data_IF_636567069538
#
_entry.id   IF_636567069538
#
_cell.length_a   1.000
_cell.length_b   1.000
_cell.length_c   1.000
_cell.angle_alpha   90.00
_cell.angle_beta   90.00
_cell.angle_gamma   90.00
#
_symmetry.space_group_name_H-M   'P 1'
#
loop_
_entity.id
_entity.type
_entity.pdbx_description
1 polymer ?
#
# COMPACT_ATOMS: atom_id res chain seq x y z
N UNK A 1 -3.51 36.87 -8.46
CA UNK A 1 -3.38 35.53 -8.27
C UNK A 1 -2.49 35.43 -9.18
N UNK A 2 -1.21 35.21 -8.64
CA UNK A 2 -0.12 34.58 -9.26
C UNK A 2 -0.78 33.42 -9.93
N UNK A 3 -0.81 33.26 -11.38
CA UNK A 3 -1.42 32.19 -12.13
C UNK A 3 -0.17 31.45 -12.05
N UNK A 4 0.38 30.29 -11.23
CA UNK A 4 1.86 29.71 -11.02
C UNK A 4 1.57 28.44 -12.22
N UNK A 5 2.45 28.78 -13.44
CA UNK A 5 2.71 28.15 -14.59
C UNK A 5 3.05 27.04 -14.20
N UNK A 6 1.67 25.92 -14.37
CA UNK A 6 1.77 24.55 -14.19
C UNK A 6 3.39 23.80 -14.70
N UNK A 7 3.66 23.56 -13.98
CA UNK A 7 5.49 22.96 -14.04
C UNK A 7 5.83 23.57 -13.63
N UNK A 8 6.30 24.78 -13.10
CA UNK A 8 7.69 25.66 -12.49
C UNK A 8 8.15 24.52 -11.35
N UNK A 9 9.40 25.13 -10.81
CA UNK A 9 10.03 24.34 -9.64
C UNK A 9 9.26 24.55 -8.40
N UNK A 10 9.15 25.82 -7.96
CA UNK A 10 8.64 26.55 -6.94
C UNK A 10 6.74 25.71 -6.80
N UNK A 11 5.90 25.53 -7.74
CA UNK A 11 4.80 24.82 -7.35
C UNK A 11 4.98 23.70 -7.32
N UNK A 12 6.00 23.19 -8.17
CA UNK A 12 6.25 21.34 -8.25
C UNK A 12 6.77 21.31 -6.12
N UNK A 13 7.43 22.05 -5.43
CA UNK A 13 7.99 22.47 -3.91
C UNK A 13 6.85 22.40 -3.49
N UNK A 14 6.12 23.14 -3.95
CA UNK A 14 4.99 23.56 -2.77
C UNK A 14 3.75 22.57 -2.81
N UNK A 15 3.66 21.52 -3.72
CA UNK A 15 2.86 20.74 -3.75
C UNK A 15 3.26 19.41 -3.07
N UNK A 16 4.77 19.22 -2.94
CA UNK A 16 5.35 18.54 -2.14
C UNK A 16 5.63 18.56 -0.89
N UNK A 17 5.08 19.34 -0.47
CA UNK A 17 5.41 20.14 0.75
C UNK A 17 4.35 19.92 1.18
N UNK A 18 3.21 20.71 0.57
CA UNK A 18 1.67 20.17 1.05
C UNK A 18 1.30 18.76 1.45
N UNK A 19 2.02 18.08 0.46
CA UNK A 19 1.65 16.43 0.60
C UNK A 19 2.40 15.98 2.02
N UNK A 20 3.47 16.81 1.89
CA UNK A 20 4.22 16.34 3.76
C UNK A 20 3.71 16.99 4.81
N UNK A 21 2.77 17.94 4.34
CA UNK A 21 1.77 18.19 5.84
C UNK A 21 0.65 17.31 5.84
N UNK A 22 -0.08 17.31 4.65
CA UNK A 22 -1.09 15.63 4.58
C UNK A 22 -0.77 14.71 5.74
N UNK A 23 0.47 13.96 5.46
CA UNK A 23 0.70 12.79 5.92
C UNK A 23 0.83 13.02 7.87
N UNK A 24 0.99 13.97 8.06
CA UNK A 24 1.07 14.01 9.87
C UNK A 24 -0.64 14.98 10.05
N UNK A 25 -1.18 14.69 9.19
CA UNK A 25 -2.68 15.18 9.66
C UNK A 25 -3.61 14.25 10.74
N UNK A 26 -3.16 13.16 10.06
CA UNK A 26 -3.64 11.93 10.75
C UNK A 26 -2.79 10.54 10.79
N UNK A 27 -2.84 9.48 12.40
CA UNK A 27 -4.12 9.72 13.09
C UNK A 27 -3.53 10.58 13.81
N UNK A 28 -4.29 11.35 14.56
CA UNK A 28 -4.95 12.31 15.85
C UNK A 28 -4.03 12.19 17.01
N UNK A 29 -3.65 12.43 18.24
CA UNK A 29 -3.44 12.12 19.32
C UNK A 29 -4.68 12.10 20.35
N UNK A 30 -5.29 11.32 20.39
CA UNK A 30 -6.56 11.61 21.39
C UNK A 30 -6.56 11.51 23.28
N UNK A 31 -5.66 11.40 23.88
CA UNK A 31 -5.12 11.49 24.83
C UNK A 31 -5.01 12.98 25.48
N UNK A 32 -5.62 13.39 26.60
CA UNK A 32 -5.72 14.45 27.48
C UNK A 32 -4.15 15.04 27.90
N UNK A 33 -3.83 15.83 28.62
CA UNK A 33 -2.65 16.59 29.11
C UNK A 33 -2.09 15.45 30.46
N UNK A 34 -3.10 15.24 30.86
CA UNK A 34 -2.68 13.94 32.14
C UNK A 34 -2.72 12.42 31.37
N UNK A 35 -2.51 12.37 30.30
CA UNK A 35 -2.51 10.58 29.71
C UNK A 35 -3.28 10.08 29.95
N UNK A 36 -4.92 10.45 30.15
CA UNK A 36 -5.90 10.07 30.00
C UNK A 36 -6.75 10.11 28.30
N UNK A 37 -7.03 8.99 28.32
CA UNK A 37 -7.95 8.49 27.11
C UNK A 37 -8.77 7.38 26.66
N UNK A 38 -10.16 7.85 26.27
CA UNK A 38 -11.03 6.64 25.35
C UNK A 38 -10.35 5.09 25.49
N UNK A 39 -10.65 4.19 26.80
CA UNK A 39 -9.96 2.93 25.73
C UNK A 39 -11.15 2.30 24.46
N UNK A 40 -10.40 1.49 23.73
CA UNK A 40 -11.14 0.70 22.53
C UNK A 40 -12.45 0.28 23.00
N UNK A 41 -13.61 0.26 22.29
CA UNK A 41 -14.89 -0.38 22.36
C UNK A 41 -15.55 -0.41 24.19
N UNK A 42 -15.13 0.89 24.99
CA UNK A 42 -15.41 0.52 26.19
C UNK A 42 -15.82 2.10 26.73
N UNK A 43 -16.34 2.43 28.14
CA UNK A 43 -16.57 3.17 28.52
C UNK A 43 -15.36 3.69 29.61
N UNK A 44 -14.68 2.97 29.96
CA UNK A 44 -13.53 3.01 30.93
C UNK A 44 -12.66 4.42 30.17
N UNK A 45 -11.49 4.92 31.27
CA UNK A 45 -10.48 5.91 30.75
C UNK A 45 -9.65 4.43 30.92
N UNK A 46 -8.94 4.93 30.18
CA UNK A 46 -7.18 4.49 29.88
C UNK A 46 -5.98 5.70 30.67
N UNK A 47 -4.98 5.51 30.79
CA UNK A 47 -4.25 5.99 30.99
C UNK A 47 -2.37 5.85 30.40
N UNK A 48 -1.96 6.71 29.44
CA UNK A 48 -0.43 6.75 28.97
C UNK A 48 0.56 7.68 28.89
N UNK A 49 1.52 7.39 29.25
CA UNK A 49 2.50 7.93 29.46
C UNK A 49 3.33 8.73 27.75
N UNK A 50 3.14 7.69 26.98
CA UNK A 50 3.01 7.78 25.02
C UNK A 50 1.93 8.89 24.46
N UNK A 51 2.39 8.56 23.27
CA UNK A 51 1.28 8.93 22.67
C UNK A 51 -0.06 7.91 22.23
N UNK A 52 -0.81 8.36 22.73
CA UNK A 52 -2.30 7.85 22.36
C UNK A 52 -2.89 8.06 20.90
N UNK A 53 -3.10 7.19 19.82
CA UNK A 53 -3.87 7.66 18.36
C UNK A 53 -4.93 7.18 18.22
N UNK A 54 -5.75 7.80 17.48
CA UNK A 54 -7.20 8.05 16.82
C UNK A 54 -7.23 8.55 15.16
N UNK A 55 -8.09 8.02 14.93
CA UNK A 55 -8.59 8.58 13.66
C UNK A 55 -7.65 7.46 12.66
N UNK A 56 -7.61 6.12 12.72
CA UNK A 56 -7.38 4.86 11.37
C UNK A 56 -8.05 4.92 10.30
N UNK A 57 -7.55 4.88 9.30
CA UNK A 57 -7.53 4.50 7.87
C UNK A 57 -6.72 3.14 7.13
N UNK A 58 -6.65 2.39 7.99
CA UNK A 58 -5.84 0.93 7.97
C UNK A 58 -5.64 0.80 6.49
N UNK A 59 -6.87 0.83 5.97
CA UNK A 59 -7.15 -0.12 4.61
C UNK A 59 -6.54 0.99 3.53
N UNK A 60 -6.12 2.02 3.96
CA UNK A 60 -5.70 3.23 3.16
C UNK A 60 -4.46 3.54 3.05
N UNK A 61 -3.66 3.49 4.33
CA UNK A 61 -2.54 3.71 4.88
C UNK A 61 -1.44 2.55 4.99
N UNK A 62 -1.62 1.67 5.04
CA UNK A 62 -0.90 -0.26 5.17
C UNK A 62 -0.43 0.29 3.69
N UNK A 63 -0.60 0.74 2.24
CA UNK A 63 -0.33 0.72 0.91
C UNK A 63 1.16 1.40 0.71
N UNK A 64 1.06 2.56 1.56
CA UNK A 64 2.46 3.42 1.14
C UNK A 64 3.21 4.52 2.54
N UNK A 65 1.63 4.82 3.01
CA UNK A 65 1.93 5.48 4.34
C UNK A 65 2.66 5.03 5.41
N UNK A 66 2.58 3.72 6.20
CA UNK A 66 3.20 3.40 7.22
C UNK A 66 4.88 3.06 6.43
N UNK A 67 5.12 2.89 5.11
CA UNK A 67 6.65 2.35 4.84
C UNK A 67 7.05 3.57 5.01
N UNK A 68 5.94 5.06 4.07
CA UNK A 68 6.70 6.53 4.46
C UNK A 68 7.29 7.05 5.82
N UNK A 69 5.83 6.62 6.87
CA UNK A 69 6.31 6.87 8.45
C UNK A 69 7.38 6.07 8.64
N UNK A 70 7.66 5.06 8.49
CA UNK A 70 8.93 4.01 8.74
C UNK A 70 10.31 4.60 8.48
N UNK A 71 10.34 5.35 7.80
CA UNK A 71 11.66 5.84 6.64
C UNK A 71 11.70 7.32 7.78
N UNK A 72 10.37 8.53 7.65
CA UNK A 72 10.59 9.54 7.92
C UNK A 72 10.69 9.64 9.92
N UNK A 73 9.54 9.20 10.06
CA UNK A 73 9.56 9.34 11.67
C UNK A 73 9.07 7.84 12.74
N UNK A 74 10.54 7.55 12.46
CA UNK A 74 10.22 5.75 12.86
C UNK A 74 9.68 6.08 14.18
N UNK A 75 9.76 6.70 15.42
CA UNK A 75 9.43 7.15 16.45
C UNK A 75 7.99 7.33 16.79
N UNK A 76 7.56 8.15 15.77
CA UNK A 76 5.96 8.18 15.76
C UNK A 76 5.07 6.99 14.86
N UNK A 77 6.09 6.50 14.02
CA UNK A 77 5.23 5.01 13.99
C UNK A 77 5.02 3.76 14.92
N UNK A 78 6.44 3.91 15.42
CA UNK A 78 6.05 3.02 17.17
C UNK A 78 5.01 3.09 17.95
N UNK A 79 4.99 4.20 18.16
CA UNK A 79 3.84 4.94 19.03
C UNK A 79 2.42 4.65 18.47
N UNK A 80 2.32 5.00 16.90
CA UNK A 80 1.16 4.20 16.75
C UNK A 80 0.72 2.97 16.47
N UNK A 81 1.60 1.70 15.90
CA UNK A 81 1.63 0.43 16.11
C UNK A 81 1.63 0.01 17.99
N UNK A 82 2.56 0.62 18.63
CA UNK A 82 1.82 0.41 20.14
C UNK A 82 0.15 1.03 20.56
N UNK A 83 -0.13 2.32 20.06
CA UNK A 83 -1.47 2.19 20.23
C UNK A 83 -2.52 1.29 19.79
N UNK A 84 -2.12 0.53 18.50
CA UNK A 84 -2.94 -0.51 17.55
C UNK A 84 -2.41 -1.81 18.89
N UNK A 85 -1.65 -2.07 19.44
CA UNK A 85 -1.21 -3.90 19.92
C UNK A 85 -2.06 -3.13 21.65
N UNK A 86 -2.41 -1.78 22.06
CA UNK A 86 -3.15 -1.35 23.15
C UNK A 86 -4.60 -1.57 22.70
N UNK A 87 -4.99 -0.56 21.47
CA UNK A 87 -5.85 -1.42 20.90
C UNK A 87 -6.73 -3.34 21.31
N UNK A 88 -5.87 -3.78 20.74
CA UNK A 88 -6.15 -5.52 20.61
C UNK A 88 -6.26 -5.42 22.21
N UNK A 89 -5.71 -5.21 23.23
CA UNK A 89 -5.44 -5.80 24.64
C UNK A 89 -6.86 -4.96 25.31
N UNK A 90 -7.31 -4.03 24.83
CA UNK A 90 -8.53 -3.39 25.22
C UNK A 90 -10.40 -4.06 24.88
N UNK A 91 -9.97 -4.51 23.39
CA UNK A 91 -11.07 -4.62 22.54
C UNK A 91 -11.36 -6.37 22.28
N UNK A 92 -9.75 -7.31 22.13
CA UNK A 92 -9.42 -8.27 21.78
C UNK A 92 -9.54 -8.42 20.28
N UNK A 93 -9.30 -6.80 19.56
CA UNK A 93 -9.28 -6.98 18.25
C UNK A 93 -8.18 -5.95 17.71
N UNK A 94 -7.13 -6.05 16.57
CA UNK A 94 -6.57 -5.30 16.61
C UNK A 94 -7.59 -4.19 15.49
N UNK A 95 -7.50 -2.59 15.42
CA UNK A 95 -8.20 -2.39 14.76
C UNK A 95 -8.24 -2.28 13.61
N UNK A 96 -9.42 -2.21 12.86
CA UNK A 96 -9.33 -1.94 10.97
C UNK A 96 -9.81 -0.23 10.42
N UNK A 97 -10.95 0.30 10.85
CA UNK A 97 -11.37 1.74 10.80
C UNK A 97 -11.20 2.42 12.44
N UNK A 98 -10.45 2.86 13.40
CA UNK A 98 -10.86 2.83 14.32
C UNK A 98 -11.32 4.69 14.07
N UNK A 99 -12.21 4.99 14.86
CA UNK A 99 -12.94 6.63 15.18
C UNK A 99 -12.96 6.48 16.55
N UNK A 100 -12.08 7.56 17.80
CA UNK A 100 -12.06 7.64 18.80
C UNK A 100 -12.75 6.74 20.05
N UNK A 101 -11.65 5.92 19.76
CA UNK A 101 -12.11 4.63 20.51
C UNK A 101 -13.07 3.46 19.96
N UNK A 102 -13.14 3.80 18.49
CA UNK A 102 -14.63 2.60 18.15
C UNK A 102 -14.01 2.09 17.07
N UNK A 103 -14.61 1.08 17.20
CA UNK A 103 -14.27 0.86 15.58
C UNK A 103 -15.66 0.53 14.43
N UNK A 104 -15.15 1.12 13.40
CA UNK A 104 -16.62 1.45 12.54
C UNK A 104 -16.61 0.07 11.86
N UNK A 105 -15.77 -0.69 11.59
CA UNK A 105 -15.40 -2.18 10.35
C UNK A 105 -15.97 -1.86 9.12
N UNK A 106 -15.45 -0.21 8.58
CA UNK A 106 -15.46 0.37 7.50
C UNK A 106 -14.33 -0.20 6.58
N UNK A 107 -14.46 -0.16 5.47
CA UNK A 107 -13.78 -0.52 3.85
C UNK A 107 -13.22 -2.43 4.69
N UNK A 108 -12.49 -2.92 3.54
CA UNK A 108 -11.81 -4.83 3.55
C UNK A 108 -10.69 -4.80 3.98
N UNK A 109 -10.91 -6.06 4.55
CA UNK A 109 -9.72 -6.70 4.88
C UNK A 109 -9.43 -6.58 6.11
N UNK A 110 -8.03 -7.33 6.50
CA UNK A 110 -7.29 -7.05 8.15
C UNK A 110 -6.23 -6.47 7.95
N UNK A 111 -6.06 -4.55 7.38
CA UNK A 111 -5.03 -4.09 7.44
C UNK A 111 -4.14 -3.59 7.94
N UNK A 112 -4.22 -4.18 9.13
CA UNK A 112 -3.31 -4.08 10.48
C UNK A 112 -2.43 -4.99 10.20
N UNK A 113 -2.77 -5.82 9.52
CA UNK A 113 -1.64 -6.68 9.46
C UNK A 113 -0.30 -6.65 8.89
N UNK A 114 -0.81 -5.98 7.66
CA UNK A 114 0.39 -5.48 6.56
C UNK A 114 0.80 -4.09 7.01
N UNK A 115 0.26 -3.10 7.80
CA UNK A 115 0.82 -2.04 8.31
C UNK A 115 1.74 -2.29 9.63
N UNK A 116 1.63 -3.43 10.21
CA UNK A 116 2.76 -3.66 11.59
C UNK A 116 3.42 -4.29 10.79
N UNK A 117 3.57 -5.32 9.98
CA UNK A 117 4.49 -6.42 9.43
C UNK A 117 5.46 -5.13 8.15
N UNK A 118 4.77 -4.54 7.80
CA UNK A 118 5.79 -3.65 6.51
C UNK A 118 6.78 -3.31 7.46
N UNK A 119 6.26 -2.28 8.85
CA UNK A 119 7.47 -1.75 9.80
C UNK A 119 8.33 -2.62 10.60
N UNK A 120 7.60 -4.28 10.68
CA UNK A 120 8.82 -4.80 11.73
C UNK A 120 9.50 -5.82 10.30
N UNK A 121 9.39 -6.09 9.25
CA UNK A 121 10.08 -6.33 8.47
C UNK A 121 11.69 -5.15 8.14
N UNK A 122 10.94 -3.90 7.85
CA UNK A 122 12.30 -2.69 7.72
C UNK A 122 12.68 -2.37 9.33
N UNK A 123 12.65 -2.98 10.24
CA UNK A 123 13.67 -3.11 11.26
C UNK A 123 12.78 -1.99 12.72
N UNK A 124 11.79 -2.14 12.53
CA UNK A 124 10.84 -1.28 13.82
C UNK A 124 10.76 -2.24 14.54
N UNK A 125 10.72 -2.86 15.67
CA UNK A 125 10.81 -3.47 16.50
C UNK A 125 10.77 -3.32 18.04
N UNK A 126 11.00 -1.96 18.40
CA UNK A 126 10.66 -1.78 19.86
C UNK A 126 9.23 -1.65 20.00
N UNK A 127 8.79 -3.04 20.22
CA UNK A 127 7.26 -2.97 20.88
C UNK A 127 6.83 -4.59 20.81
N UNK A 128 5.93 -5.36 21.52
CA UNK A 128 5.33 -5.93 22.21
C UNK A 128 4.63 -6.94 20.83
N UNK A 129 5.83 -7.37 19.85
CA UNK A 129 5.52 -8.70 18.78
C UNK A 129 4.85 -9.31 19.05
N UNK A 130 4.88 -10.48 19.91
CA UNK A 130 3.99 -11.42 20.79
C UNK A 130 2.72 -10.96 20.42
N UNK A 131 2.41 -10.27 21.05
CA UNK A 131 1.02 -9.50 21.51
C UNK A 131 0.06 -9.05 20.40
N UNK A 132 1.24 -8.34 19.37
CA UNK A 132 0.67 -8.07 18.03
C UNK A 132 0.49 -9.23 17.20
N UNK A 133 1.44 -10.41 16.79
CA UNK A 133 0.95 -11.69 15.90
C UNK A 133 -0.12 -12.32 16.55
N UNK A 134 0.17 -12.72 17.98
CA UNK A 134 -1.25 -13.00 18.26
C UNK A 134 -2.75 -12.41 18.05
N UNK A 135 -2.87 -10.81 17.73
CA UNK A 135 -3.95 -10.20 17.79
C UNK A 135 -4.07 -10.63 15.88
N UNK A 136 -3.05 -10.80 14.97
CA UNK A 136 -3.03 -10.62 13.38
C UNK A 136 -3.67 -12.26 13.59
N UNK A 137 -2.81 -13.40 13.95
CA UNK A 137 -3.19 -14.73 14.01
C UNK A 137 -4.72 -14.97 14.51
N UNK A 138 -5.29 -14.38 15.79
CA UNK A 138 -6.72 -14.53 15.52
C UNK A 138 -7.30 -13.91 14.84
N UNK A 139 -6.93 -12.79 14.36
CA UNK A 139 -8.03 -12.15 12.64
C UNK A 139 -8.00 -13.39 11.87
N UNK A 140 -6.20 -14.04 11.25
CA UNK A 140 -6.73 -14.88 10.17
C UNK A 140 -7.59 -15.92 10.82
N UNK A 141 -7.33 -16.54 11.65
CA UNK A 141 -7.73 -18.10 11.99
C UNK A 141 -9.18 -17.86 12.48
N UNK A 142 -9.80 -17.11 13.42
CA UNK A 142 -11.35 -17.08 13.93
C UNK A 142 -12.59 -17.46 12.98
N UNK A 143 -12.96 -18.11 13.12
CA UNK A 143 -14.36 -18.70 11.92
C UNK A 143 -15.01 -17.37 12.15
N UNK A 144 -15.59 -17.47 10.92
CA UNK A 144 -16.68 -15.93 10.52
C UNK A 144 -17.44 -15.32 11.52
N UNK A 145 -18.01 -16.59 11.94
CA UNK A 145 -19.48 -16.03 13.10
C UNK A 145 -18.75 -14.99 13.96
N UNK A 146 -17.93 -15.25 14.59
CA UNK A 146 -16.94 -14.65 15.70
C UNK A 146 -15.94 -13.70 15.60
N UNK A 147 -15.75 -13.35 14.11
CA UNK A 147 -14.60 -12.31 13.63
C UNK A 147 -15.01 -11.19 13.00
N UNK A 148 -14.65 -10.13 13.51
CA UNK A 148 -15.35 -9.10 13.36
C UNK A 148 -14.47 -8.71 12.22
N UNK A 149 -13.65 -8.84 12.07
CA UNK A 149 -12.23 -8.71 10.64
C UNK A 149 -12.64 -9.12 9.45
N UNK A 150 -12.76 -10.45 9.95
CA UNK A 150 -12.97 -11.71 8.79
C UNK A 150 -14.40 -12.23 8.73
N UNK A 151 -15.76 -11.53 8.50
CA UNK A 151 -16.78 -12.39 8.43
C UNK A 151 -16.98 -13.19 7.57
N UNK A 152 -16.23 -13.26 6.32
CA UNK A 152 -16.25 -14.38 5.62
C UNK A 152 -14.98 -15.51 5.77
N UNK A 153 -14.25 -15.86 6.85
CA UNK A 153 -13.30 -16.93 6.92
C UNK A 153 -13.43 -17.80 7.20
N UNK A 154 -14.69 -18.70 7.65
CA UNK A 154 -15.22 -19.60 7.27
C UNK A 154 -14.88 -20.34 6.08
N UNK A 155 -15.64 -19.39 4.79
CA UNK A 155 -15.26 -20.12 3.13
C UNK A 155 -13.69 -19.82 2.96
N UNK A 156 -13.26 -18.21 3.38
CA UNK A 156 -11.99 -18.35 3.33
C UNK A 156 -10.96 -19.30 3.37
N UNK A 157 -10.87 -19.71 4.75
CA UNK A 157 -10.26 -20.92 5.25
C UNK A 157 -10.50 -22.20 4.33
N UNK A 158 -11.65 -22.37 4.05
CA UNK A 158 -12.38 -23.46 3.96
C UNK A 158 -11.95 -23.96 2.53
N UNK A 159 -12.15 -22.78 1.59
CA UNK A 159 -12.33 -22.98 0.04
C UNK A 159 -11.22 -22.30 -0.50
N UNK A 160 -10.14 -21.53 0.42
CA UNK A 160 -9.56 -20.66 -0.74
C UNK A 160 -9.28 -19.46 -1.26
N UNK A 161 -11.63 -18.97 -0.99
CA UNK A 161 -12.12 -18.04 -1.61
C UNK A 161 -13.09 -17.34 -0.87
N UNK A 162 -13.51 -16.40 -1.09
CA UNK A 162 -14.60 -15.90 -0.43
C UNK A 162 -15.60 -16.11 -1.32
N UNK A 163 -16.63 -16.63 -1.61
CA UNK A 163 -17.54 -16.67 -2.79
C UNK A 163 -19.09 -15.75 -2.74
N UNK A 164 -19.39 -14.76 -3.83
CA UNK A 164 -20.16 -13.81 -4.07
C UNK A 164 -22.05 -14.66 -3.47
N UNK A 165 -22.43 -14.04 -2.25
CA UNK A 165 -23.32 -14.38 -1.86
C UNK A 165 -24.61 -13.31 -2.38
N UNK A 166 -24.73 -12.23 -2.62
CA UNK A 166 -25.80 -11.54 -2.74
C UNK A 166 -24.79 -10.15 -3.85
N UNK A 167 -26.06 -9.89 -4.77
CA UNK A 167 -25.43 -9.14 -5.86
C UNK A 167 -24.72 -7.63 -5.82
N UNK A 168 -24.42 -7.47 -4.17
CA UNK A 168 -23.73 -6.63 -4.30
C UNK A 168 -22.53 -6.96 -3.33
N UNK A 169 -22.53 -8.06 -2.63
CA UNK A 169 -20.99 -8.41 -1.91
C UNK A 169 -19.85 -8.15 -2.41
N UNK A 170 -19.08 -7.77 -1.66
CA UNK A 170 -18.07 -7.63 -2.14
C UNK A 170 -16.84 -8.51 -2.21
N UNK A 171 -17.16 -9.71 -2.35
CA UNK A 171 -16.31 -11.22 -2.04
C UNK A 171 -14.96 -11.08 -3.06
N UNK A 172 -14.61 -10.42 -3.66
CA UNK A 172 -13.52 -10.43 -4.14
C UNK A 172 -12.63 -9.39 -3.92
N UNK A 173 -12.74 -8.65 -3.40
CA UNK A 173 -12.11 -7.19 -2.69
C UNK A 173 -11.55 -7.89 -1.10
N UNK A 174 -12.61 -8.60 0.02
CA UNK A 174 -12.17 -9.05 0.88
C UNK A 174 -11.00 -10.58 0.56
N UNK A 175 -11.63 -10.81 -0.30
CA UNK A 175 -10.34 -11.83 -0.39
C UNK A 175 -9.14 -11.57 -0.87
N UNK A 176 -8.72 -10.74 -1.69
CA UNK A 176 -7.70 -9.87 -1.92
C UNK A 176 -7.01 -9.14 -0.76
N UNK A 177 -7.83 -8.35 -0.30
CA UNK A 177 -6.93 -7.95 0.75
C UNK A 177 -6.64 -9.01 2.30
N UNK A 178 -7.52 -10.73 2.33
CA UNK A 178 -6.96 -11.25 3.29
C UNK A 178 -6.07 -11.82 2.52
N UNK A 179 -5.51 -12.28 1.22
CA UNK A 179 -4.51 -12.49 0.47
C UNK A 179 -3.07 -11.83 1.02
N UNK A 180 -3.23 -10.57 0.97
CA UNK A 180 -2.31 -9.40 0.87
C UNK A 180 -2.03 -9.33 2.46
N UNK A 181 -2.83 -9.49 3.76
CA UNK A 181 -2.74 -9.79 5.07
C UNK A 181 -1.82 -11.43 5.60
N UNK A 182 -2.46 -12.45 4.99
CA UNK A 182 -2.41 -13.58 5.04
C UNK A 182 -0.29 -13.99 4.31
N UNK A 183 -0.22 -12.84 3.03
CA UNK A 183 1.00 -12.89 2.50
C UNK A 183 2.03 -12.04 3.79
N UNK A 184 1.78 -10.79 4.19
CA UNK A 184 2.50 -10.30 5.57
C UNK A 184 2.51 -10.94 6.81
N UNK A 185 1.60 -12.12 6.95
CA UNK A 185 1.47 -12.81 8.19
C UNK A 185 2.82 -13.54 7.82
N UNK A 186 2.85 -14.40 6.76
CA UNK A 186 3.46 -15.25 6.43
C UNK A 186 5.48 -14.79 6.41
N UNK A 187 5.66 -13.63 6.38
CA UNK A 187 6.67 -13.19 6.46
C UNK A 187 7.21 -12.93 8.07
N UNK A 188 6.49 -12.35 8.67
CA UNK A 188 6.40 -12.46 10.52
C UNK A 188 6.63 -13.36 10.89
N UNK A 189 5.57 -14.19 10.67
CA UNK A 189 5.77 -15.68 11.26
C UNK A 189 7.01 -16.78 10.83
N UNK A 190 7.54 -16.63 9.61
CA UNK A 190 8.71 -17.05 9.22
C UNK A 190 9.87 -16.39 10.22
N UNK A 191 10.06 -14.91 10.31
CA UNK A 191 11.25 -14.16 11.04
C UNK A 191 11.28 -14.44 12.59
N UNK A 192 9.77 -15.02 13.10
CA UNK A 192 9.73 -15.32 14.18
C UNK A 192 9.63 -16.88 14.70
N UNK A 193 10.35 -17.36 13.39
CA UNK A 193 10.31 -18.82 13.56
C UNK A 193 9.26 -19.68 13.83
N UNK A 194 8.04 -19.26 13.51
CA UNK A 194 6.47 -20.03 13.42
C UNK A 194 6.29 -20.66 12.07
N UNK A 195 7.29 -21.90 11.75
CA UNK A 195 7.38 -22.43 10.64
C UNK A 195 6.00 -22.79 10.05
N UNK A 196 5.41 -23.58 10.65
CA UNK A 196 4.01 -23.97 10.41
C UNK A 196 2.95 -23.05 10.07
N UNK A 197 2.93 -21.68 10.80
CA UNK A 197 1.72 -20.50 10.34
C UNK A 197 2.53 -19.88 9.12
N UNK A 198 3.71 -19.69 9.16
CA UNK A 198 4.48 -18.89 8.17
C UNK A 198 4.39 -20.14 6.46
N UNK A 199 4.39 -21.42 6.48
CA UNK A 199 3.89 -22.42 5.49
C UNK A 199 2.21 -21.99 4.98
N UNK A 200 1.21 -22.02 6.51
CA UNK A 200 0.34 -21.86 6.18
C UNK A 200 -1.01 -20.64 5.29
N UNK A 201 0.39 -19.78 6.00
CA UNK A 201 -0.23 -18.54 5.59
C UNK A 201 0.22 -17.94 3.75
N UNK A 202 1.39 -18.72 3.84
CA UNK A 202 1.87 -18.28 2.29
C UNK A 202 1.00 -18.79 1.30
N UNK A 203 0.75 -20.35 1.69
CA UNK A 203 -0.19 -20.89 0.73
C UNK A 203 -1.30 -20.56 0.96
N UNK A 204 -2.29 -19.94 1.88
CA UNK A 204 -3.02 -19.06 1.41
C UNK A 204 -3.41 -17.79 0.73
N UNK A 205 -2.16 -17.11 0.55
CA UNK A 205 -1.65 -15.65 0.12
C UNK A 205 -1.91 -15.83 -1.76
N UNK A 206 -1.71 -17.13 -1.72
CA UNK A 206 -1.89 -17.77 -3.43
C UNK A 206 -3.41 -17.68 -3.83
N UNK A 207 -4.23 -17.72 -2.82
CA UNK A 207 -5.95 -17.95 -3.50
C UNK A 207 -6.10 -16.99 -4.55
N UNK A 208 -5.96 -15.99 -4.47
CA UNK A 208 -6.24 -15.13 -5.87
C UNK A 208 -6.23 -15.90 -7.10
N UNK A 209 -5.91 -16.92 -7.05
CA UNK A 209 -6.07 -17.43 -8.80
C UNK A 209 -6.98 -18.20 -8.67
N UNK A 210 -7.60 -18.31 -8.33
CA UNK A 210 -9.42 -18.78 -7.76
C UNK A 210 -10.71 -18.19 -8.94
N UNK A 211 -10.19 -16.65 -8.70
CA UNK A 211 -10.58 -15.64 -9.56
C UNK A 211 -10.43 -15.74 -10.73
N UNK A 212 -9.34 -15.80 -11.08
CA UNK A 212 -8.98 -15.29 -12.58
C UNK A 212 -9.69 -16.32 -13.83
N UNK A 213 -10.34 -15.34 -14.27
CA UNK A 213 -11.06 -15.50 -15.32
C UNK A 213 -10.41 -15.54 -17.02
N UNK A 214 -9.86 -16.92 -17.25
CA UNK A 214 -9.27 -16.78 -18.91
C UNK A 214 -9.96 -15.87 -20.38
N UNK A 215 -11.55 -16.20 -19.82
CA UNK A 215 -12.31 -15.40 -20.87
C UNK A 215 -12.55 -13.91 -21.02
N UNK A 216 -12.10 -13.55 -19.31
CA UNK A 216 -11.87 -11.98 -20.00
C UNK A 216 -10.74 -11.07 -19.51
N UNK A 217 -10.22 -12.62 -18.77
CA UNK A 217 -8.54 -12.18 -18.49
C UNK A 217 -8.57 -11.31 -17.58
N UNK A 218 -9.52 -11.07 -16.34
CA UNK A 218 -9.50 -10.74 -15.50
C UNK A 218 -9.94 -11.42 -14.17
N UNK A 219 -9.49 -10.82 -12.96
CA UNK A 219 -10.42 -11.43 -12.00
C UNK A 219 -12.06 -11.11 -11.94
N UNK A 220 -13.02 -12.25 -11.21
CA UNK A 220 -13.78 -12.55 -11.69
C UNK A 220 -14.84 -13.48 -10.53
N UNK A 221 -16.07 -12.64 -9.93
CA UNK A 221 -16.46 -13.47 -8.68
C UNK A 221 -16.85 -14.77 -8.63
N UNK A 222 -16.88 -15.95 -8.00
CA UNK A 222 -17.21 -16.71 -7.58
C UNK A 222 -18.37 -17.17 -6.78
N UNK A 223 -19.66 -18.07 -7.22
CA UNK A 223 -20.72 -18.42 -6.34
C UNK A 223 -20.42 -19.35 -5.46
N UNK A 224 -21.28 -19.95 -4.57
CA UNK A 224 -21.10 -21.23 -3.51
C UNK A 224 -20.55 -22.11 -3.99
N UNK A 225 -21.53 -22.21 -5.03
CA UNK A 225 -21.43 -23.60 -5.96
C UNK A 225 -19.84 -24.00 -6.65
N UNK A 226 -19.37 -22.77 -6.57
CA UNK A 226 -18.06 -22.77 -7.06
C UNK A 226 -17.84 -22.38 -8.88
N UNK A 227 -19.12 -21.67 -9.22
CA UNK A 227 -18.92 -21.18 -10.95
C UNK A 227 -18.80 -19.62 -10.73
N UNK A 228 -18.12 -19.94 -11.85
CA UNK A 228 -18.31 -17.83 -12.10
C UNK A 228 -19.26 -17.48 -11.98
N UNK A 229 -19.69 -15.99 -11.23
CA UNK A 229 -20.64 -15.53 -11.47
C UNK A 229 -21.27 -14.98 -13.03
N UNK A 230 -22.19 -14.95 -13.33
CA UNK A 230 -23.42 -14.47 -14.91
C UNK A 230 -24.43 -14.08 -14.77
N UNK A 231 -24.25 -13.04 -15.44
CA UNK A 231 -23.69 -12.26 -16.71
C UNK A 231 -22.88 -11.73 -15.86
N UNK A 232 -21.72 -11.28 -16.42
CA UNK A 232 -20.45 -10.60 -16.01
C UNK A 232 -20.01 -9.42 -17.04
N UNK A 233 -19.72 -8.29 -16.38
CA UNK A 233 -19.49 -7.22 -16.90
C UNK A 233 -17.94 -6.50 -16.58
N UNK A 234 -16.76 -7.17 -16.68
CA UNK A 234 -15.73 -6.30 -15.83
C UNK A 234 -15.59 -4.65 -15.82
N UNK A 235 -16.65 -3.68 -16.37
CA UNK A 235 -16.45 -2.50 -15.88
C UNK A 235 -17.66 -2.23 -15.04
N UNK A 236 -18.52 -2.84 -14.68
CA UNK A 236 -19.58 -2.49 -14.00
C UNK A 236 -18.91 -2.34 -12.29
N UNK A 237 -19.17 -1.14 -11.89
CA UNK A 237 -18.95 -0.54 -10.92
C UNK A 237 -18.00 0.93 -11.03
N UNK A 238 -17.85 1.40 -12.22
CA UNK A 238 -17.77 2.48 -12.64
C UNK A 238 -17.90 3.27 -12.09
N UNK A 239 -17.25 4.51 -11.29
CA UNK A 239 -17.75 6.01 -10.99
C UNK A 239 -18.14 5.63 -9.62
N UNK A 240 -18.04 5.00 -8.87
CA UNK A 240 -18.66 3.75 -7.53
C UNK A 240 -19.64 3.45 -7.62
N UNK A 241 -20.17 3.18 -8.63
CA UNK A 241 -21.97 2.25 -9.05
C UNK A 241 -21.51 0.86 -8.27
N UNK A 242 -22.48 0.53 -7.53
CA UNK A 242 -22.47 -1.46 -6.94
C UNK A 242 -22.01 -2.08 -8.39
N UNK A 243 -20.94 -2.71 -7.33
CA UNK A 243 -20.20 -4.25 -8.74
C UNK A 243 -20.55 -5.29 -7.29
N UNK A 244 -20.86 -6.19 -7.99
CA UNK A 244 -21.02 -7.94 -7.73
C UNK A 244 -19.43 -8.02 -7.33
N UNK A 245 -19.06 -8.69 -6.11
CA UNK A 245 -17.38 -8.63 -6.13
C UNK A 245 -16.78 -7.88 -5.81
N UNK A 246 -16.86 -6.77 -6.05
CA UNK A 246 -15.96 -5.24 -6.42
C UNK A 246 -16.21 -4.12 -4.99
N UNK A 247 -15.15 -4.05 -4.24
CA UNK A 247 -16.07 -2.45 -3.11
C UNK A 247 -15.27 -1.21 -4.33
N UNK A 248 -16.15 -0.19 -4.42
CA UNK A 248 -15.23 1.10 -4.77
C UNK A 248 -14.77 0.93 -6.24
N UNK A 249 -15.41 0.20 -7.00
CA UNK A 249 -14.55 0.20 -8.03
C UNK A 249 -14.83 -1.48 -9.25
N UNK A 250 -14.24 -1.85 -9.63
CA UNK A 250 -14.93 -2.83 -10.54
C UNK A 250 -13.62 -4.06 -11.22
N UNK A 251 -13.76 -5.10 -11.90
CA UNK A 251 -12.65 -6.07 -11.98
C UNK A 251 -11.21 -5.38 -12.64
N UNK A 252 -11.04 -4.44 -13.39
CA UNK A 252 -10.37 -3.73 -13.64
C UNK A 252 -9.40 -3.18 -12.61
N UNK A 253 -9.64 -2.09 -11.44
CA UNK A 253 -9.29 -1.70 -10.46
C UNK A 253 -8.56 -3.23 -9.91
N UNK A 254 -9.15 -4.29 -9.74
CA UNK A 254 -8.63 -4.76 -8.56
C UNK A 254 -7.71 -5.97 -9.55
N UNK A 255 -7.68 -6.42 -10.77
CA UNK A 255 -7.08 -7.77 -11.53
C UNK A 255 -5.34 -7.78 -10.72
N UNK A 256 -4.77 -6.67 -10.98
CA UNK A 256 -3.43 -6.44 -10.85
C UNK A 256 -3.25 -6.49 -9.45
N UNK A 257 -4.01 -6.07 -8.68
CA UNK A 257 -4.03 -6.27 -7.24
C UNK A 257 -3.91 -7.46 -6.41
N UNK A 258 -2.38 -8.17 -6.45
CA UNK A 258 -1.67 -8.72 -6.46
C UNK A 258 0.00 -8.68 -6.46
N UNK A 259 0.04 -7.98 -5.26
CA UNK A 259 1.35 -7.50 -5.23
C UNK A 259 2.40 -8.45 -4.78
N UNK A 260 1.95 -9.30 -3.90
CA UNK A 260 2.74 -10.48 -3.14
C UNK A 260 3.32 -11.47 -4.47
N UNK A 261 2.23 -11.74 -5.75
CA UNK A 261 3.07 -12.64 -6.57
C UNK A 261 2.09 -12.03 -8.34
N UNK A 262 3.03 -10.95 -8.28
CA UNK A 262 3.20 -10.20 -9.66
C UNK A 262 3.58 -11.04 -11.23
N UNK A 263 4.73 -12.06 -10.42
CA UNK A 263 5.78 -12.99 -11.90
C UNK A 263 4.31 -13.95 -11.46
N UNK A 264 3.71 -14.39 -10.80
CA UNK A 264 2.71 -15.91 -10.71
C UNK A 264 1.27 -15.33 -11.51
N UNK A 265 0.98 -13.90 -11.08
CA UNK A 265 -0.44 -13.59 -11.91
C UNK A 265 0.02 -13.06 -13.43
N UNK A 266 1.22 -13.08 -13.58
CA UNK A 266 1.76 -12.74 -15.19
C UNK A 266 1.83 -14.01 -15.79
N UNK A 267 2.46 -15.11 -15.20
CA UNK A 267 2.42 -16.39 -15.59
C UNK A 267 0.82 -16.98 -16.12
N UNK A 268 -0.04 -16.73 -14.82
CA UNK A 268 -1.58 -17.08 -15.44
C UNK A 268 -2.04 -16.18 -16.33
N UNK A 269 -1.80 -15.02 -16.37
CA UNK A 269 -2.02 -14.19 -17.74
C UNK A 269 -1.36 -15.04 -19.24
N UNK A 270 -0.48 -16.02 -19.36
CA UNK A 270 0.03 -16.39 -20.12
C UNK A 270 1.40 -15.61 -20.93
N UNK A 271 2.03 -15.18 -19.54
CA UNK A 271 3.60 -14.77 -19.81
C UNK A 271 3.26 -12.78 -19.59
N UNK A 272 4.55 -12.41 -19.43
CA UNK A 272 5.21 -11.16 -19.38
C UNK A 272 4.47 -10.45 -20.38
N UNK A 273 4.45 -10.63 -21.83
CA UNK A 273 4.06 -9.63 -22.40
C UNK A 273 2.66 -9.46 -22.49
N UNK A 274 1.74 -10.38 -21.80
CA UNK A 274 0.48 -10.76 -22.00
C UNK A 274 -0.17 -9.68 -20.95
N UNK A 275 0.81 -9.60 -19.59
CA UNK A 275 0.78 -9.12 -18.62
C UNK A 275 0.74 -7.42 -18.80
N UNK A 276 1.94 -7.31 -19.60
CA UNK A 276 2.31 -5.71 -19.77
C UNK A 276 0.93 -5.11 -21.22
N UNK A 277 0.99 -5.81 -21.42
CA UNK A 277 0.12 -5.81 -22.87
C UNK A 277 -1.48 -5.36 -22.44
N UNK A 278 -1.95 -6.16 -21.39
CA UNK A 278 -3.35 -5.57 -20.77
C UNK A 278 -2.99 -4.89 -19.11
N UNK A 279 -1.86 -4.26 -18.47
CA UNK A 279 -1.54 -3.08 -17.69
C UNK A 279 -1.44 -2.52 -18.66
N UNK A 280 -1.03 -2.31 -19.61
CA UNK A 280 -1.20 -0.63 -20.05
C UNK A 280 -2.66 -0.69 -21.36
N UNK A 281 -3.08 -1.35 -21.56
CA UNK A 281 -4.17 -1.22 -21.75
C UNK A 281 -5.53 -0.47 -21.01
N UNK A 282 -5.03 -1.20 -19.25
CA UNK A 282 -6.02 -0.69 -18.31
C UNK A 282 -5.68 1.35 -18.65
N UNK A 283 -4.64 1.63 -18.46
CA UNK A 283 -4.47 2.70 -18.79
C UNK A 283 -4.69 3.49 -19.97
N UNK A 284 -4.15 3.05 -21.61
CA UNK A 284 -5.22 3.37 -22.61
C UNK A 284 -6.47 3.47 -22.42
N UNK A 285 -7.54 2.99 -22.11
CA UNK A 285 -8.92 3.12 -22.08
C UNK A 285 -9.37 3.67 -21.10
N UNK A 286 -8.80 4.24 -20.03
CA UNK A 286 -9.03 4.76 -18.63
C UNK A 286 -9.92 4.36 -17.82
N UNK A 287 -9.72 3.11 -18.08
CA UNK A 287 -9.79 2.24 -16.71
C UNK A 287 -9.18 2.28 -15.18
N UNK A 288 -8.28 2.53 -15.16
CA UNK A 288 -7.19 3.40 -14.19
C UNK A 288 -7.51 4.07 -13.40
N UNK A 289 -7.85 4.12 -12.25
CA UNK A 289 -8.69 5.14 -10.87
C UNK A 289 -7.54 5.66 -10.13
N UNK A 290 -6.72 6.87 -10.20
CA UNK A 290 -5.89 7.22 -9.70
C UNK A 290 -6.86 7.91 -8.35
N UNK A 291 -7.72 8.16 -7.97
CA UNK A 291 -8.70 8.06 -7.12
C UNK A 291 -8.41 7.36 -6.01
N UNK A 292 -8.62 5.79 -6.10
CA UNK A 292 -8.92 4.96 -5.26
C UNK A 292 -7.92 3.92 -5.08
N UNK A 293 -7.82 3.39 -4.20
CA UNK A 293 -6.19 2.73 -3.30
C UNK A 293 -6.08 1.42 -4.11
N UNK A 294 -6.99 0.35 -4.67
CA UNK A 294 -6.97 -1.14 -4.93
C UNK A 294 -5.70 -0.98 -6.01
N UNK A 295 -5.87 0.08 -7.24
CA UNK A 295 -4.70 0.52 -8.41
C UNK A 295 -3.49 1.40 -8.36
N UNK A 296 -3.63 2.08 -6.92
CA UNK A 296 -2.17 3.16 -6.92
C UNK A 296 -0.97 2.64 -7.33
N UNK A 297 -0.84 1.22 -6.81
CA UNK A 297 0.73 0.78 -7.37
C UNK A 297 0.85 0.11 -8.63
N UNK A 298 -0.02 0.49 -9.61
CA UNK A 298 -0.30 0.02 -10.57
C UNK A 298 0.52 0.47 -11.72
N UNK A 299 1.09 1.88 -12.02
CA UNK A 299 1.97 2.27 -12.79
C UNK A 299 3.47 1.78 -12.56
N UNK A 300 3.54 1.01 -11.70
CA UNK A 300 4.92 0.60 -11.30
C UNK A 300 5.38 -0.84 -11.23
N UNK A 301 4.39 -1.49 -11.52
CA UNK A 301 4.22 -3.13 -11.97
C UNK A 301 4.81 -3.24 -12.92
N UNK A 302 5.09 -2.39 -14.00
CA UNK A 302 5.80 -2.00 -15.33
C UNK A 302 7.46 -2.95 -15.24
N UNK A 303 7.88 -2.15 -14.11
CA UNK A 303 9.01 -2.06 -13.64
C UNK A 303 9.67 -3.72 -13.02
N UNK A 304 8.47 -4.33 -13.01
CA UNK A 304 8.89 -6.19 -12.66
C UNK A 304 9.54 -7.02 -14.22
N UNK A 305 9.20 -6.18 -14.84
CA UNK A 305 9.44 -7.12 -15.80
C UNK A 305 10.80 -6.79 -17.03
N UNK A 306 11.47 -7.33 -17.74
CA UNK A 306 12.89 -6.39 -18.66
C UNK A 306 11.84 -5.89 -19.48
N UNK A 307 13.13 -4.51 -19.68
CA UNK A 307 12.76 -3.94 -20.32
C UNK A 307 11.17 -2.89 -20.64
N UNK A 308 10.39 -2.98 -19.60
CA UNK A 308 9.25 -2.02 -19.28
C UNK A 308 9.26 -1.51 -18.11
N UNK A 309 10.18 -1.09 -17.89
CA UNK A 309 10.51 -0.23 -16.49
C UNK A 309 10.61 1.50 -16.70
N UNK A 310 10.59 1.57 -18.40
CA UNK A 310 10.49 3.40 -19.06
C UNK A 310 8.58 3.88 -19.57
N UNK A 311 7.97 2.29 -19.23
CA UNK A 311 6.51 2.79 -19.22
C UNK A 311 6.15 3.27 -17.73
N UNK A 312 6.91 3.00 -16.45
CA UNK A 312 6.82 3.27 -15.13
C UNK A 312 6.85 4.84 -15.14
N UNK A 313 7.67 5.05 -15.28
CA UNK A 313 8.91 6.41 -15.57
C UNK A 313 8.03 7.36 -16.43
N UNK A 314 7.59 7.03 -17.64
CA UNK A 314 6.83 7.58 -18.55
C UNK A 314 5.45 8.05 -17.66
N UNK A 315 4.59 6.85 -17.22
CA UNK A 315 3.52 7.21 -16.71
C UNK A 315 3.31 7.87 -15.34
N UNK A 316 4.27 7.45 -14.39
CA UNK A 316 4.03 8.02 -12.94
C UNK A 316 4.38 9.85 -13.24
N UNK A 317 5.38 9.94 -14.36
CA UNK A 317 5.21 11.65 -14.72
C UNK A 317 3.81 12.14 -15.06
N UNK A 318 3.27 11.47 -16.43
CA UNK A 318 2.48 11.88 -16.24
C UNK A 318 0.56 11.87 -15.33
N UNK A 319 0.88 11.30 -14.22
CA UNK A 319 -0.24 11.01 -13.62
C UNK A 319 0.16 12.24 -12.38
N UNK A 320 1.63 12.39 -11.64
CA UNK A 320 1.94 13.84 -11.12
C UNK A 320 1.57 14.94 -11.87
N UNK A 321 1.66 15.07 -13.36
CA UNK A 321 1.44 16.20 -13.86
C UNK A 321 -0.46 16.59 -14.24
N UNK A 322 -0.79 15.34 -14.26
CA UNK A 322 -2.47 15.56 -14.06
C UNK A 322 -3.60 15.50 -13.44
N UNK A 323 -2.90 15.09 -12.07
CA UNK A 323 -3.56 14.94 -11.10
C UNK A 323 -3.25 15.90 -9.72
N UNK A 324 -2.00 15.87 -9.63
CA UNK A 324 -1.12 16.99 -8.60
C UNK A 324 -0.52 18.20 -9.01
N UNK A 325 -2.00 18.80 -8.54
CA UNK A 325 -1.58 20.47 -8.43
C UNK A 325 -1.29 21.68 -7.63
N UNK A 326 -0.61 23.00 -7.58
CA UNK A 326 -0.64 23.66 -6.21
C UNK A 326 -2.23 24.17 -6.43
N UNK A 327 -2.81 23.46 -5.98
CA UNK A 327 -4.86 24.44 -5.86
C UNK A 327 -5.23 23.41 -5.13
N UNK A 328 -6.40 24.23 -4.25
CA UNK A 328 -7.02 23.72 -3.43
C UNK A 328 -7.85 22.33 -3.78
N UNK A 329 -8.02 21.98 -5.29
CA UNK A 329 -8.50 20.71 -5.50
C UNK A 329 -6.88 20.01 -6.49
N UNK A 330 -6.01 19.83 -5.97
CA UNK A 330 -4.73 19.52 -6.01
C UNK A 330 -4.52 18.12 -5.89
N UNK A 331 -5.52 17.44 -5.45
CA UNK A 331 -5.60 15.78 -5.31
C UNK A 331 -6.12 15.14 -6.38
N UNK A 332 -6.18 13.74 -6.43
CA UNK A 332 -7.17 13.48 -7.82
C UNK A 332 -8.52 12.75 -6.94
N UNK A 333 -8.62 13.03 -5.71
CA UNK A 333 -9.57 12.53 -4.77
C UNK A 333 -9.53 12.95 -3.73
N UNK A 334 -10.20 12.00 -2.93
CA UNK A 334 -9.81 12.27 -0.91
C UNK A 334 -8.25 11.77 -0.36
N UNK A 335 -7.44 12.36 -0.35
CA UNK A 335 -6.59 12.13 0.65
C UNK A 335 -6.29 10.96 1.26
N UNK A 336 -7.34 10.27 1.90
CA UNK A 336 -7.52 9.15 2.38
C UNK A 336 -6.06 9.40 3.26
N UNK A 337 -6.69 9.89 4.16
CA UNK A 337 -5.12 9.82 5.54
C UNK A 337 -3.80 9.92 5.36
N UNK A 338 -3.40 10.56 3.82
CA UNK A 338 -2.34 10.92 3.40
C UNK A 338 -1.82 9.82 2.42
N UNK A 339 -2.89 8.96 2.28
CA UNK A 339 -2.19 7.95 1.33
C UNK A 339 -2.05 8.28 0.08
N UNK A 340 -2.96 9.57 -0.75
CA UNK A 340 -2.64 9.96 -1.94
C UNK A 340 -1.08 10.95 -1.82
N UNK A 341 -1.35 11.71 -1.38
CA UNK A 341 0.09 12.81 -0.58
C UNK A 341 1.29 11.76 -0.46
N UNK A 342 1.14 10.68 0.26
CA UNK A 342 2.24 9.81 0.07
C UNK A 342 2.73 9.36 -1.15
N UNK A 343 1.44 8.88 -1.89
CA UNK A 343 1.96 8.40 -3.65
C UNK A 343 2.35 9.75 -4.21
N UNK A 344 2.16 10.74 -4.24
CA UNK A 344 2.68 11.40 -4.75
C UNK A 344 4.56 12.15 -4.19
N UNK A 345 4.55 12.03 -2.66
CA UNK A 345 6.01 12.05 -2.26
C UNK A 345 6.94 11.37 -2.79
N UNK A 346 6.60 9.76 -2.33
CA UNK A 346 7.33 8.85 -3.06
C UNK A 346 7.37 9.14 -4.62
N UNK A 347 6.65 9.28 -5.71
CA UNK A 347 6.45 9.37 -6.83
C UNK A 347 7.83 10.44 -7.26
N UNK A 348 7.70 11.38 -6.36
CA UNK A 348 8.33 12.68 -6.63
C UNK A 348 9.92 12.31 -6.73
N UNK A 349 10.04 12.03 -4.92
CA UNK A 349 11.72 11.08 -4.47
C UNK A 349 11.87 10.10 -5.64
N UNK A 350 11.06 9.84 -6.32
CA UNK A 350 12.03 8.67 -7.19
C UNK A 350 11.95 6.77 -7.07
N UNK A 351 10.94 6.75 -6.23
CA UNK A 351 10.95 5.03 -5.33
C UNK A 351 9.62 4.86 -4.91
N UNK A 352 9.37 3.57 -5.20
CA UNK A 352 7.95 3.37 -4.21
C UNK A 352 8.02 2.48 -3.73
N UNK A 353 6.87 1.87 -2.22
CA UNK A 353 7.39 0.38 -2.11
C UNK A 353 5.60 -0.27 -2.92
N UNK A 354 5.81 -0.78 -3.56
CA UNK A 354 4.34 -1.14 -4.57
C UNK A 354 4.01 -2.54 -4.04
N UNK A 355 4.85 -2.98 -3.09
CA UNK A 355 4.39 -4.60 -2.47
C UNK A 355 4.58 -3.93 -0.74
N UNK A 356 3.62 -4.06 0.43
CA UNK A 356 3.66 -3.85 1.65
C UNK A 356 4.23 -5.40 2.52
N UNK A 357 5.48 -5.33 3.26
CA UNK A 357 6.16 -6.44 3.87
C UNK A 357 7.57 -6.57 2.87
N UNK A 358 7.24 -6.40 1.40
CA UNK A 358 8.32 -6.54 0.42
C UNK A 358 9.45 -5.42 1.06
N UNK A 359 10.60 -5.62 1.20
CA UNK A 359 11.72 -4.89 1.41
C UNK A 359 12.32 -4.11 0.23
N UNK A 360 11.67 -4.25 -1.05
CA UNK A 360 12.13 -3.43 -2.39
C UNK A 360 11.37 -2.11 -2.60
N UNK A 361 11.70 -1.38 -3.15
CA UNK A 361 11.30 -0.21 -3.95
C UNK A 361 11.31 0.00 -5.29
N UNK A 362 9.86 -0.17 -5.89
CA UNK A 362 10.86 0.15 -7.26
C UNK A 362 10.92 1.66 -7.56
N UNK A 363 12.24 1.34 -8.61
CA UNK A 363 13.11 2.97 -8.51
C UNK A 363 12.01 3.48 -10.39
N UNK A 364 11.94 4.48 -9.94
CA UNK A 364 11.49 5.64 -11.00
C UNK A 364 12.28 7.21 -11.07
N UNK A 365 11.84 7.86 -12.12
CA UNK A 365 12.56 9.05 -11.92
C UNK A 365 12.13 10.19 -11.06
N UNK A 366 13.14 10.46 -10.01
CA UNK A 366 13.15 11.90 -9.46
C UNK A 366 12.18 12.96 -10.49
N UNK A 367 11.73 13.71 -9.23
CA UNK A 367 10.97 15.10 -9.80
C UNK A 367 11.92 16.44 -9.55
N UNK A 368 12.44 16.23 -9.04
CA UNK A 368 13.79 17.17 -8.39
C UNK A 368 15.09 17.04 -8.91
N UNK A 369 15.67 17.90 -8.82
CA UNK A 369 17.00 17.42 -9.11
C UNK A 369 17.99 16.69 -7.82
N UNK A 370 17.76 17.80 -6.37
CA UNK A 370 17.98 16.99 -5.64
C UNK A 370 16.95 16.72 -4.37
N UNK A 371 17.27 16.00 -3.69
CA UNK A 371 16.05 15.47 -2.70
C UNK A 371 17.22 15.11 -1.40
N UNK A 372 17.27 16.07 0.11
CA UNK A 372 17.65 15.38 1.51
C UNK A 372 16.92 15.01 2.24
N UNK A 373 17.37 13.35 2.62
CA UNK A 373 16.18 13.31 3.77
C UNK A 373 17.39 12.91 4.59
N UNK A 374 16.86 13.68 6.01
CA UNK A 374 17.79 13.93 7.05
C UNK A 374 16.68 12.20 7.51
N UNK A 375 17.59 11.54 8.26
CA UNK A 375 17.15 9.75 8.84
C UNK A 375 17.34 9.81 10.45
N UNK A 376 16.81 9.45 11.15
CA UNK A 376 16.86 9.40 12.34
C UNK A 376 18.04 8.46 12.42
N UNK A 377 19.22 8.77 13.04
CA UNK A 377 20.47 7.79 13.57
C UNK A 377 20.35 6.95 14.37
N UNK A 378 19.25 6.65 15.35
CA UNK A 378 18.74 5.92 16.31
C UNK A 378 18.58 4.34 15.25
N UNK A 379 17.82 4.68 14.23
CA UNK A 379 17.36 3.58 13.32
C UNK A 379 18.04 3.21 11.84
N UNK A 380 18.53 4.76 11.66
CA UNK A 380 19.53 4.44 10.32
C UNK A 380 20.68 4.82 10.61
N UNK A 381 22.10 4.63 11.14
CA UNK A 381 23.28 4.94 11.17
C UNK A 381 23.72 5.91 10.52
N UNK A 382 23.62 5.87 8.88
CA UNK A 382 23.92 7.18 7.51
C UNK A 382 23.34 8.11 8.17
N UNK A 383 22.71 8.60 8.92
CA UNK A 383 21.80 9.57 9.46
C UNK A 383 21.23 10.45 8.03
N UNK A 384 21.50 10.64 6.59
CA UNK A 384 20.87 11.17 5.17
C UNK A 384 21.25 9.70 4.54
N UNK A 385 20.08 10.64 3.67
CA UNK A 385 19.86 9.81 2.41
C UNK A 385 19.65 11.09 1.35
N UNK A 386 21.01 11.44 0.80
CA UNK A 386 20.51 12.11 -0.86
C UNK A 386 20.56 11.93 -2.07
N UNK A 387 19.21 12.14 -2.46
CA UNK A 387 18.89 11.79 -4.00
C UNK A 387 19.19 13.08 -4.73
N UNK A 388 19.76 12.48 -5.98
CA UNK A 388 20.11 13.45 -7.08
C UNK A 388 19.88 12.81 -8.29
N UNK A 389 19.16 14.09 -8.90
CA UNK A 389 19.14 13.43 -10.97
C UNK A 389 19.65 14.58 -11.54
N UNK A 390 20.50 13.81 -12.44
CA UNK A 390 21.41 14.81 -13.12
C UNK A 390 20.49 14.38 -14.93
N UNK A 391 19.85 15.68 -15.33
CA UNK A 391 19.38 15.48 -16.38
C UNK A 391 19.85 17.09 -17.51
N UNK A 392 19.70 16.88 -18.65
CA UNK A 392 19.87 18.59 -19.51
C UNK A 392 18.20 19.17 -19.81
N UNK A 393 17.23 18.31 -19.74
CA UNK A 393 16.11 19.33 -20.11
C UNK A 393 15.38 18.49 -19.50
N UNK A 394 14.14 19.43 -18.87
CA UNK A 394 12.91 18.65 -18.29
C UNK A 394 12.11 17.38 -18.78
N UNK A 395 12.40 17.62 -19.95
CA UNK A 395 11.73 15.58 -20.92
C UNK A 395 12.61 14.83 -20.65
N UNK A 396 14.06 15.10 -20.14
CA UNK A 396 14.85 13.66 -19.86
C UNK A 396 13.91 13.23 -18.37
N UNK A 397 13.40 12.23 -18.68
CA UNK A 397 12.51 11.44 -17.88
C UNK A 397 12.89 9.69 -17.90
N UNK A 398 13.53 9.95 -18.56
CA UNK A 398 13.99 8.40 -18.51
C UNK A 398 15.19 8.06 -17.78
N UNK A 399 15.55 6.55 -17.09
CA UNK A 399 17.00 6.77 -16.25
C UNK A 399 17.84 5.74 -17.54
N UNK A 400 18.46 6.25 -17.56
CA UNK A 400 19.89 5.66 -17.98
C UNK A 400 20.96 5.18 -17.35
N UNK A 401 20.76 5.35 -16.31
CA UNK A 401 21.77 4.74 -14.83
C UNK A 401 21.45 5.30 -13.10
N UNK A 402 21.42 4.24 -13.02
CA UNK A 402 20.82 4.64 -11.39
C UNK A 402 22.03 3.85 -10.53
N UNK A 403 22.51 5.05 -9.31
CA UNK A 403 23.46 4.08 -8.41
C UNK A 403 23.30 4.88 -7.06
N UNK A 404 23.25 2.97 -6.08
CA UNK A 404 23.19 3.56 -4.75
C UNK A 404 24.75 3.51 -4.00
N UNK A 405 25.03 4.39 -3.31
CA UNK A 405 26.66 4.82 -2.52
C UNK A 405 27.65 4.13 -3.82
N UNK A 406 27.42 4.78 -4.78
CA UNK A 406 28.31 4.59 -5.77
C UNK A 406 28.48 3.06 -6.64
N UNK A 407 27.53 2.50 -6.41
CA UNK A 407 27.40 1.09 -7.06
C UNK A 407 26.08 1.36 -7.69
N UNK A 408 26.30 0.56 -9.38
CA UNK A 408 25.33 0.73 -10.10
C UNK A 408 24.09 -0.73 -9.62
N UNK A 409 22.84 -0.21 -9.78
CA UNK A 409 21.93 -0.99 -8.98
C UNK A 409 21.67 -2.02 -10.81
N UNK A 410 21.47 -3.28 -10.63
CA UNK A 410 21.57 -4.42 -11.48
C UNK A 410 19.32 -4.07 -12.37
N UNK A 411 19.24 -3.55 -12.08
CA UNK A 411 17.79 -3.04 -12.24
C UNK A 411 16.82 -1.85 -11.86
N UNK A 412 15.35 -2.19 -11.42
CA UNK A 412 14.60 -0.71 -11.57
C UNK A 412 14.28 -1.04 -9.87
N UNK A 413 14.63 -1.90 -9.16
CA UNK A 413 14.41 -2.08 -7.87
C UNK A 413 15.14 -1.41 -6.57
N UNK A 414 15.71 -1.53 -5.56
CA UNK A 414 16.24 -1.04 -3.86
C UNK A 414 15.62 -1.33 -3.03
N UNK A 415 17.11 -2.56 -2.34
CA UNK A 415 15.98 -2.35 -1.03
C UNK A 415 15.83 -1.54 0.19
N UNK A 416 15.66 -2.34 1.18
CA UNK A 416 15.07 -0.90 2.26
C UNK A 416 16.46 -0.82 2.74
N UNK A 417 17.38 -1.82 3.05
CA UNK A 417 18.91 -1.94 3.31
C UNK A 417 20.08 -1.41 2.73
N UNK A 418 20.00 -1.25 0.96
CA UNK A 418 20.46 -0.32 0.17
C UNK A 418 20.42 0.97 0.29
N UNK A 419 19.11 1.26 0.64
CA UNK A 419 18.36 2.82 0.22
C UNK A 419 18.61 3.33 1.34
N UNK A 420 18.82 2.79 2.63
CA UNK A 420 19.29 3.67 3.71
C UNK A 420 20.33 3.86 4.08
N UNK A 421 21.73 2.99 4.06
CA UNK A 421 22.92 2.64 3.76
C UNK A 421 23.84 3.36 2.59
N UNK A 422 22.85 3.65 1.60
CA UNK A 422 23.42 4.25 0.53
C UNK A 422 24.75 5.78 0.40
N UNK A 423 23.34 6.38 1.61
CA UNK A 423 24.04 7.68 1.48
C UNK A 423 23.52 8.83 0.28
N UNK A 424 23.73 8.52 -0.85
CA UNK A 424 23.86 8.98 -2.08
C UNK A 424 22.69 7.68 -2.91
N UNK A 425 21.39 8.44 -3.61
CA UNK A 425 21.02 7.34 -4.83
C UNK A 425 21.20 7.96 -6.11
N UNK A 426 22.08 8.27 -6.74
CA UNK A 426 22.17 9.65 -7.83
C UNK A 426 21.16 8.64 -9.57
N UNK A 427 20.73 9.91 -10.00
CA UNK A 427 20.52 9.12 -11.39
C UNK A 427 20.89 9.90 -12.35
N UNK A 428 20.99 9.28 -13.44
CA UNK A 428 21.13 10.41 -15.31
C UNK A 428 20.07 9.87 -16.12
N UNK A 429 19.36 11.08 -16.04
CA UNK A 429 18.25 10.79 -17.05
C UNK A 429 18.32 11.03 -18.48
N UNK A 430 17.73 10.66 -19.03
CA UNK A 430 17.89 10.89 -20.67
C UNK A 430 16.57 11.23 -21.38
N UNK A 431 15.96 11.46 -22.47
CA UNK A 431 14.56 11.60 -23.13
C UNK A 431 14.51 10.83 -24.10
N UNK A 432 14.88 9.46 -23.77
CA UNK A 432 14.73 8.45 -24.85
C UNK A 432 15.43 6.75 -24.16
N UNK A 433 13.67 6.07 -23.93
CA UNK A 433 14.13 4.84 -23.47
C UNK A 433 14.49 3.39 -24.20
#
# INVERSE_FOLDING_TARGET
IAQCLVGSEMCIRDSFYTAMYHLLIHPNIIQDVNGEYPMMESLKVGHTTGNRYTVFSLWDTYRNVSTLMTLLYPEKQLDIIRTMIDMYKESGWLPKWELYGRETLTMEGDPSIPYIVDAYMRGLRDYDIETAYEGMRKGATTPGEFNLLRPDNNDYMSKGYVPLREQYDNSVSHALEYYIADWNLSLLADALGKKEDAKLFRERAMGYKHYYCKEFGTLRPILPDGTFYSPFDPKQGENFEPSPGFHEGNAWNYTFYVPHDIKGLAKLMGGQKRFVDKLQMVFDKGYYDMANEPDIAYPYLFSYFKGEAWRTQKLVRELLGKYYHNAPNGLPGNDDTGTMSTWAIFSMMGFYPACPGDLDYVVTSPTFNKVTIRLDEKFYPKGELVIESARKTPEDIYIKEVTAGGKKLKGYTISQDELVNAGTLRFTLENKH
#
